data_IF_458620429471
#
_entry.id   IF_458620429471
#
_cell.length_a   1.000
_cell.length_b   1.000
_cell.length_c   1.000
_cell.angle_alpha   90.00
_cell.angle_beta   90.00
_cell.angle_gamma   90.00
#
_symmetry.space_group_name_H-M   'P 1'
#
loop_
_entity.id
_entity.type
_entity.pdbx_description
1 polymer ?
#
# COMPACT_ATOMS: atom_id res chain seq x y z
N UNK A 1 10.09 22.59 12.46
CA UNK A 1 10.72 21.71 13.53
C UNK A 1 9.82 21.15 14.21
N UNK A 2 9.62 19.57 14.71
CA UNK A 2 8.22 19.67 15.39
C UNK A 2 8.92 20.03 17.39
N UNK A 3 8.25 19.74 17.87
CA UNK A 3 7.96 20.58 19.12
C UNK A 3 9.34 19.47 20.42
N UNK A 4 9.48 18.51 19.59
CA UNK A 4 10.19 17.35 20.69
C UNK A 4 10.75 16.42 19.55
N UNK A 5 10.83 17.33 18.26
CA UNK A 5 12.38 16.58 17.51
C UNK A 5 11.74 14.63 17.52
N UNK A 6 10.85 14.50 16.94
CA UNK A 6 10.50 13.32 16.69
C UNK A 6 9.51 13.55 15.93
N UNK A 7 9.54 12.49 14.88
CA UNK A 7 8.41 12.07 13.39
C UNK A 7 7.99 10.56 13.19
N UNK A 8 6.78 10.44 13.24
CA UNK A 8 6.01 9.14 12.63
C UNK A 8 7.00 8.73 11.47
N UNK A 9 6.94 7.37 11.71
CA UNK A 9 7.39 6.55 10.10
C UNK A 9 6.58 5.36 10.05
N UNK A 10 6.51 5.08 9.06
CA UNK A 10 5.92 4.29 8.82
C UNK A 10 6.15 3.05 7.57
N UNK A 11 6.66 1.51 7.52
CA UNK A 11 7.38 0.64 6.87
C UNK A 11 6.40 -0.38 6.77
N UNK A 12 6.31 -0.47 5.13
CA UNK A 12 5.41 -2.06 4.65
C UNK A 12 6.02 -2.61 4.35
N UNK A 13 6.81 -3.91 4.38
CA UNK A 13 7.89 -4.97 3.95
C UNK A 13 6.80 -5.64 2.64
N UNK A 14 7.95 -5.81 1.91
CA UNK A 14 7.66 -6.80 0.48
C UNK A 14 6.39 -7.72 1.21
N UNK A 15 7.09 -8.68 2.15
CA UNK A 15 6.50 -9.56 2.17
C UNK A 15 4.99 -9.34 2.96
N UNK A 16 4.70 -8.45 3.64
CA UNK A 16 3.76 -7.92 4.51
C UNK A 16 2.56 -7.62 3.09
N UNK A 17 2.88 -6.67 2.06
CA UNK A 17 1.98 -6.37 0.89
C UNK A 17 1.95 -7.68 0.04
N UNK A 18 2.68 -8.45 -0.19
CA UNK A 18 2.29 -9.60 -0.68
C UNK A 18 1.52 -11.03 -0.41
N UNK A 19 1.52 -10.65 1.28
CA UNK A 19 0.97 -11.50 2.07
C UNK A 19 -0.66 -10.65 2.38
N UNK A 20 -1.35 -9.75 2.02
CA UNK A 20 -2.43 -9.02 1.68
C UNK A 20 -2.78 -9.16 0.90
N UNK A 21 -2.18 -8.95 -0.37
CA UNK A 21 -2.59 -9.66 -2.16
C UNK A 21 -3.04 -10.63 -1.90
N UNK A 22 -2.54 -11.53 -1.64
CA UNK A 22 -2.94 -12.88 -1.66
C UNK A 22 -4.04 -13.35 -0.91
N UNK A 23 -4.03 -12.85 0.66
CA UNK A 23 -5.39 -12.66 1.06
C UNK A 23 -6.62 -12.41 0.56
N UNK A 24 -6.47 -11.17 -0.01
CA UNK A 24 -7.47 -9.98 -0.17
C UNK A 24 -7.67 -10.64 -2.04
N UNK A 25 -6.89 -11.58 -2.66
CA UNK A 25 -7.17 -12.03 -4.35
C UNK A 25 -6.55 -10.53 -5.02
N UNK A 26 -6.30 -9.99 -4.22
CA UNK A 26 -5.65 -8.85 -5.56
C UNK A 26 -4.87 -8.91 -6.54
N UNK A 27 -4.46 -8.02 -7.06
CA UNK A 27 -3.20 -8.26 -8.45
C UNK A 27 -3.44 -9.34 -9.69
N UNK A 28 -4.89 -9.96 -9.18
CA UNK A 28 -5.15 -11.00 -10.61
C UNK A 28 -4.60 -11.34 -11.72
N UNK A 29 -5.16 -9.60 -12.45
CA UNK A 29 -4.54 -9.45 -13.44
C UNK A 29 -3.42 -8.55 -14.36
N UNK A 30 -2.54 -8.72 -12.85
CA UNK A 30 -1.36 -7.66 -13.85
C UNK A 30 -0.53 -8.33 -14.01
N UNK A 31 0.47 -8.35 -14.19
CA UNK A 31 1.94 -8.78 -14.89
C UNK A 31 2.74 -9.45 -13.48
N UNK A 32 3.93 -10.84 -13.47
CA UNK A 32 4.50 -10.78 -12.25
C UNK A 32 6.13 -9.30 -12.08
N UNK A 33 5.95 -8.78 -13.33
CA UNK A 33 6.75 -7.91 -13.52
C UNK A 33 6.34 -6.39 -12.66
N UNK A 34 4.91 -6.24 -13.06
CA UNK A 34 4.23 -5.02 -11.96
C UNK A 34 4.14 -5.39 -10.98
N UNK A 35 3.39 -6.72 -10.86
CA UNK A 35 3.67 -6.94 -9.10
C UNK A 35 4.63 -6.81 -8.18
N UNK A 36 5.59 -7.36 -9.18
CA UNK A 36 7.21 -7.47 -8.64
C UNK A 36 7.42 -5.52 -8.03
N UNK A 37 7.43 -4.84 -9.05
CA UNK A 37 7.52 -3.50 -9.38
C UNK A 37 6.82 -2.80 -8.07
N UNK A 38 5.45 -3.30 -8.04
CA UNK A 38 4.81 -2.37 -6.82
C UNK A 38 5.12 -3.01 -5.22
N UNK A 39 5.65 -4.47 -5.09
CA UNK A 39 6.04 -4.70 -4.32
C UNK A 39 6.99 -4.00 -3.38
N UNK A 40 8.63 -4.20 -4.45
CA UNK A 40 9.44 -3.53 -4.26
C UNK A 40 9.74 -1.79 -4.09
N UNK A 41 8.45 -1.05 -4.32
CA UNK A 41 8.16 0.27 -4.21
C UNK A 41 7.36 0.66 -3.00
N UNK A 42 6.75 -0.82 -2.08
CA UNK A 42 6.92 -0.47 -0.63
C UNK A 42 7.99 -0.66 0.35
N UNK A 43 9.13 -1.72 -0.10
CA UNK A 43 9.50 -2.18 0.75
C UNK A 43 10.68 -0.95 0.74
N UNK A 44 11.30 -0.55 -0.48
CA UNK A 44 12.20 0.76 -0.42
C UNK A 44 11.97 1.60 0.22
N UNK A 45 10.30 2.06 0.31
CA UNK A 45 9.95 3.46 0.91
C UNK A 45 10.63 3.98 2.37
N UNK A 46 11.60 4.96 2.48
CA UNK A 46 12.16 4.86 3.91
C UNK A 46 11.09 5.84 4.52
N UNK A 47 9.34 5.85 4.04
CA UNK A 47 8.34 6.14 4.66
C UNK A 47 7.26 6.06 3.53
N UNK A 48 6.19 5.13 4.25
CA UNK A 48 4.74 5.17 3.29
C UNK A 48 4.20 6.34 3.28
N UNK A 49 4.27 7.31 2.30
CA UNK A 49 3.49 8.53 2.52
C UNK A 49 1.85 8.29 2.17
N UNK A 50 0.90 8.96 2.07
CA UNK A 50 -0.15 9.15 1.85
C UNK A 50 -0.23 8.82 0.10
N UNK A 51 0.42 9.63 -0.76
CA UNK A 51 0.54 9.53 -2.01
C UNK A 51 1.43 8.25 -2.65
N UNK A 52 2.10 7.56 -2.07
CA UNK A 52 2.48 5.99 -1.82
C UNK A 52 1.20 5.38 -2.03
N UNK A 53 0.89 5.41 -1.03
CA UNK A 53 -0.73 4.32 -0.77
C UNK A 53 -1.77 4.38 -1.44
N UNK A 54 -1.90 6.20 -2.31
CA UNK A 54 -2.70 5.76 -3.60
C UNK A 54 -2.29 5.07 -4.57
N UNK A 55 -0.77 5.64 -4.65
CA UNK A 55 -0.49 4.99 -5.89
C UNK A 55 -0.23 3.31 -5.73
N UNK A 56 0.22 2.65 -5.06
CA UNK A 56 -0.37 1.32 -4.34
C UNK A 56 -1.38 0.92 -4.53
N UNK A 57 -2.44 1.70 -4.24
CA UNK A 57 -4.03 1.38 -4.48
C UNK A 57 -4.36 0.91 -5.73
N UNK A 58 -4.38 2.36 -6.17
CA UNK A 58 -4.68 2.30 -7.61
C UNK A 58 -4.31 1.10 -8.50
N UNK A 59 -2.74 0.82 -8.50
CA UNK A 59 -2.11 -0.44 -8.81
C UNK A 59 -2.96 -1.80 -8.93
N UNK A 60 -3.34 -2.02 -7.33
CA UNK A 60 -4.15 -3.08 -7.21
C UNK A 60 -5.27 -3.20 -7.48
N UNK A 61 -6.05 -1.78 -7.55
CA UNK A 61 -6.98 -1.57 -8.47
C UNK A 61 -7.45 -2.11 -9.71
N UNK A 62 -6.69 -1.62 -10.51
CA UNK A 62 -5.99 -1.40 -11.82
C UNK A 62 -5.75 -2.87 -12.43
N UNK A 63 -5.77 -3.67 -11.66
CA UNK A 63 -4.50 -5.14 -11.75
C UNK A 63 -5.63 -6.10 -10.80
N UNK A 64 -6.87 -5.92 -10.12
CA UNK A 64 -7.73 -6.91 -9.93
C UNK A 64 -9.13 -7.08 -10.78
N UNK A 65 -9.73 -8.19 -10.40
CA UNK A 65 -10.85 -8.11 -10.79
C UNK A 65 -11.77 -8.35 -9.81
N UNK A 66 -11.72 -6.60 -9.55
CA UNK A 66 -12.67 -6.13 -8.35
C UNK A 66 -14.21 -5.32 -9.66
N UNK A 67 -14.93 -5.95 -8.84
CA UNK A 67 -16.46 -5.82 -9.77
C UNK A 67 -16.77 -4.76 -11.15
N UNK A 68 -16.30 -4.87 -12.06
CA UNK A 68 -15.96 -4.14 -13.37
C UNK A 68 -17.07 -2.84 -13.59
N UNK A 69 -17.89 -2.99 -13.07
CA UNK A 69 -19.14 -2.31 -13.22
C UNK A 69 -18.93 -0.87 -12.52
N UNK A 70 -18.44 -0.81 -11.44
CA UNK A 70 -17.88 0.60 -10.60
C UNK A 70 -17.20 0.09 -9.82
N UNK A 71 -15.79 1.04 -10.00
CA UNK A 71 -14.86 1.20 -8.83
C UNK A 71 -15.50 2.84 -7.64
N UNK A 72 -16.04 2.54 -6.81
CA UNK A 72 -16.17 3.38 -6.02
C UNK A 72 -15.51 3.72 -5.33
N UNK A 73 -15.73 5.18 -4.83
CA UNK A 73 -14.54 5.79 -3.85
C UNK A 73 -14.52 5.30 -2.24
N UNK A 74 -15.27 4.11 -2.09
CA UNK A 74 -15.82 3.43 -1.06
C UNK A 74 -14.71 2.21 -1.28
N UNK A 75 -14.20 1.66 -2.49
CA UNK A 75 -13.76 0.92 -3.08
C UNK A 75 -12.35 1.06 -2.93
N UNK A 76 -12.18 1.99 -3.00
CA UNK A 76 -10.94 2.61 -3.25
C UNK A 76 -10.46 2.97 -1.27
N UNK A 77 -10.98 3.85 -0.71
CA UNK A 77 -10.97 3.90 0.32
C UNK A 77 -10.80 2.57 1.42
N UNK A 78 -11.32 1.58 0.89
CA UNK A 78 -11.58 0.13 1.86
C UNK A 78 -9.76 -0.52 1.31
N UNK A 79 -9.29 -0.68 0.25
CA UNK A 79 -8.08 -0.60 0.01
C UNK A 79 -6.90 0.20 0.55
N UNK A 80 -6.98 1.40 0.46
CA UNK A 80 -6.35 2.27 1.22
C UNK A 80 -6.48 2.33 2.61
N UNK A 81 -7.33 2.09 3.30
CA UNK A 81 -7.47 1.40 4.62
C UNK A 81 -6.75 -0.01 4.87
N UNK A 82 -6.61 -0.99 3.99
CA UNK A 82 -6.37 -2.25 4.38
C UNK A 82 -4.62 -1.86 4.25
N UNK A 83 -4.14 -1.64 3.51
CA UNK A 83 -2.68 -0.76 2.71
C UNK A 83 -2.51 -0.06 4.32
N UNK A 84 -2.91 0.41 4.70
CA UNK A 84 -2.72 1.12 6.28
C UNK A 84 -2.16 0.61 6.95
N UNK A 85 -3.37 -0.40 7.39
CA UNK A 85 -3.55 -1.38 8.32
C UNK A 85 -2.28 -2.25 8.95
N UNK A 86 -1.76 -2.68 7.48
CA UNK A 86 -0.17 -3.44 7.51
C UNK A 86 0.76 -2.97 7.51
N UNK A 87 1.13 -1.60 7.23
CA UNK A 87 2.00 -0.67 7.87
C UNK A 87 2.74 -0.63 9.46
N UNK A 88 3.78 -1.19 9.53
CA UNK A 88 4.64 -1.28 11.25
C UNK A 88 4.78 0.45 11.10
N UNK A 89 4.27 1.46 12.04
CA UNK A 89 4.07 2.59 12.48
C UNK A 89 5.06 2.45 13.67
N UNK A 90 6.16 3.30 13.45
CA UNK A 90 6.55 4.01 14.94
C UNK A 90 7.32 5.31 15.34
N UNK A 91 7.18 5.21 16.49
CA UNK A 91 8.00 6.99 16.48
C UNK A 91 9.31 7.03 16.20
N UNK A 92 10.46 7.88 15.61
CA UNK A 92 11.50 8.30 15.25
C UNK A 92 12.20 9.65 15.73
N UNK A 93 13.47 9.55 16.36
CA UNK A 93 13.49 10.98 16.41
C UNK A 93 14.63 11.87 15.60
N UNK A 94 14.27 12.87 14.79
CA UNK A 94 14.69 13.96 13.60
C UNK A 94 16.29 13.97 14.29
#
# INVERSE_FOLDING_TARGET
MKQYGYHEVRKMSFDSLRGLCIRKNWFTNGTNKDYEAMLNQADDAENITTDIIVEIASQIIENSDMSKDFISDEIFESVCFELFDICNTFIAKD
#
